data_IF_290852154855
#
_entry.id   IF_290852154855
#
_cell.length_a   1.000
_cell.length_b   1.000
_cell.length_c   1.000
_cell.angle_alpha   90.00
_cell.angle_beta   90.00
_cell.angle_gamma   90.00
#
_symmetry.space_group_name_H-M   'P 1'
#
loop_
_entity.id
_entity.type
_entity.pdbx_description
1 polymer ?
#
# COMPACT_ATOMS: atom_id res chain seq x y z
N UNK A 1 20.08 2.78 13.16
CA UNK A 1 19.66 3.87 14.29
C UNK A 1 18.24 4.91 14.01
N UNK A 2 18.39 5.44 13.48
CA UNK A 2 16.99 6.29 12.68
C UNK A 2 16.36 5.52 11.68
N UNK A 3 16.15 4.80 11.26
CA UNK A 3 15.38 3.74 10.31
C UNK A 3 15.15 2.41 11.53
N UNK A 4 15.84 2.14 11.91
CA UNK A 4 15.58 1.21 13.15
C UNK A 4 14.34 1.37 14.04
N UNK A 5 14.84 3.16 14.89
CA UNK A 5 13.39 3.73 15.87
C UNK A 5 12.41 3.75 14.90
N UNK A 6 12.48 4.15 13.97
CA UNK A 6 10.90 4.28 12.69
C UNK A 6 10.54 2.97 12.46
N UNK A 7 10.98 1.76 12.21
CA UNK A 7 10.31 0.50 12.18
C UNK A 7 10.52 -0.37 13.29
N UNK A 8 10.84 0.59 14.68
CA UNK A 8 10.32 0.30 16.03
C UNK A 8 9.40 1.26 16.31
N UNK A 9 9.15 1.81 15.96
CA UNK A 9 7.94 2.80 15.89
C UNK A 9 6.49 2.41 15.55
N UNK A 10 6.93 1.17 14.55
CA UNK A 10 6.27 0.63 13.96
C UNK A 10 5.67 -0.67 14.48
N UNK A 11 4.03 -0.55 15.48
CA UNK A 11 3.43 -1.93 16.01
C UNK A 11 3.75 -2.77 15.51
N UNK A 12 4.51 -3.41 13.94
CA UNK A 12 4.32 -4.83 13.46
C UNK A 12 5.91 -5.03 13.55
N UNK A 13 6.67 -4.41 14.02
CA UNK A 13 8.33 -5.04 14.06
C UNK A 13 8.13 -6.46 14.49
N UNK A 14 9.18 -6.98 13.83
CA UNK A 14 9.61 -8.27 14.17
C UNK A 14 10.85 -8.85 13.91
N UNK A 15 11.75 -9.57 14.72
CA UNK A 15 13.04 -10.02 13.69
C UNK A 15 13.24 -10.55 12.46
N UNK A 16 11.76 -10.96 12.15
CA UNK A 16 11.94 -11.45 10.34
C UNK A 16 12.13 -10.72 9.60
N UNK A 17 11.34 -9.29 10.09
CA UNK A 17 11.84 -8.43 9.04
C UNK A 17 13.28 -7.75 8.89
N UNK A 18 13.56 -7.35 10.09
CA UNK A 18 15.28 -7.04 10.05
C UNK A 18 15.88 -7.91 9.29
N UNK A 19 15.84 -9.40 9.67
CA UNK A 19 17.13 -10.38 9.03
C UNK A 19 16.39 -10.24 7.34
N UNK A 20 15.06 -10.32 7.01
CA UNK A 20 15.17 -9.93 5.58
C UNK A 20 15.98 -8.70 4.65
N UNK A 21 15.48 -7.47 5.75
CA UNK A 21 16.17 -6.10 5.45
C UNK A 21 17.76 -6.61 5.53
N UNK A 22 18.28 -6.78 6.63
CA UNK A 22 19.96 -7.19 6.46
C UNK A 22 20.19 -8.03 5.79
N UNK A 23 19.64 -8.94 4.83
CA UNK A 23 20.07 -9.71 4.05
C UNK A 23 21.11 -10.09 3.01
N UNK A 24 21.74 -10.45 2.99
CA UNK A 24 23.26 -10.58 2.11
C UNK A 24 22.66 -10.47 0.73
N UNK A 25 21.59 -11.10 0.22
CA UNK A 25 21.00 -11.22 -1.07
C UNK A 25 20.68 -9.49 -1.64
N UNK A 26 20.05 -8.77 -0.83
CA UNK A 26 19.27 -7.02 -0.82
C UNK A 26 20.90 -6.24 -0.98
N UNK A 27 22.53 -6.18 -0.72
CA UNK A 27 23.65 -5.60 -1.05
C UNK A 27 24.32 -6.26 -2.08
N UNK A 28 23.73 -7.42 -2.83
CA UNK A 28 23.98 -7.97 -4.61
C UNK A 28 23.39 -6.91 -5.15
N UNK A 29 23.83 -7.08 -6.56
CA UNK A 29 23.10 -6.57 -7.62
C UNK A 29 21.73 -7.35 -7.91
N UNK A 30 20.69 -6.87 -8.19
CA UNK A 30 19.25 -7.66 -8.42
C UNK A 30 19.31 -8.51 -10.43
N UNK A 31 19.55 -9.42 -10.81
CA UNK A 31 19.53 -9.94 -12.27
C UNK A 31 18.30 -8.97 -13.12
N UNK A 32 17.09 -8.86 -12.05
CA UNK A 32 16.14 -7.91 -12.97
C UNK A 32 15.59 -6.95 -11.77
N UNK A 33 15.09 -5.80 -12.45
CA UNK A 33 14.53 -4.99 -11.81
C UNK A 33 13.58 -4.38 -12.39
N UNK A 34 12.52 -3.78 -11.41
CA UNK A 34 11.18 -3.88 -11.84
C UNK A 34 10.22 -2.79 -11.04
N UNK A 35 9.30 -2.19 -11.85
CA UNK A 35 7.91 -1.52 -11.03
C UNK A 35 7.13 -2.21 -10.26
N UNK A 36 7.27 -1.60 -9.24
CA UNK A 36 6.04 -1.96 -7.98
C UNK A 36 4.70 -2.81 -8.49
N UNK A 37 4.38 -1.98 -9.41
CA UNK A 37 2.90 -2.79 -10.02
C UNK A 37 3.23 -3.97 -11.02
N UNK A 38 4.49 -4.11 -10.96
CA UNK A 38 4.81 -5.70 -12.17
C UNK A 38 5.30 -6.42 -10.90
N UNK A 39 5.47 -6.30 -10.34
CA UNK A 39 5.96 -6.89 -9.07
C UNK A 39 4.99 -7.52 -8.23
N UNK A 40 4.06 -6.91 -8.00
CA UNK A 40 2.46 -6.90 -7.56
C UNK A 40 1.76 -7.99 -8.42
N UNK A 41 2.01 -7.91 -9.78
CA UNK A 41 1.20 -9.00 -10.70
C UNK A 41 1.65 -10.16 -10.77
N UNK A 42 3.61 -10.63 -10.23
CA UNK A 42 3.80 -11.61 -10.23
C UNK A 42 3.37 -11.98 -8.89
N UNK A 43 3.77 -11.44 -7.66
CA UNK A 43 3.28 -11.99 -6.22
C UNK A 43 1.16 -12.17 -6.37
N UNK A 44 0.42 -11.86 -7.40
CA UNK A 44 -0.36 -12.71 -7.28
C UNK A 44 -1.00 -13.90 -7.46
N UNK A 45 0.23 -14.19 -7.72
CA UNK A 45 -0.06 -15.58 -8.93
C UNK A 45 1.17 -17.29 -8.70
N UNK A 46 1.97 -16.00 -7.71
CA UNK A 46 3.10 -17.18 -7.08
C UNK A 46 2.43 -18.13 -6.22
N UNK A 47 2.58 -19.23 -7.04
CA UNK A 47 2.04 -20.79 -6.39
C UNK A 47 2.70 -20.64 -4.84
N UNK A 48 4.19 -20.48 -4.63
CA UNK A 48 5.09 -20.68 -3.40
C UNK A 48 4.44 -19.84 -1.99
N UNK A 49 3.30 -18.70 -1.97
CA UNK A 49 2.52 -18.23 -1.41
C UNK A 49 0.88 -18.35 -1.34
N UNK A 50 0.76 -19.54 -1.69
CA UNK A 50 -0.18 -20.31 -2.02
C UNK A 50 -0.63 -21.00 -0.83
N UNK A 51 -1.39 -21.00 0.22
CA UNK A 51 -2.37 -21.45 1.03
C UNK A 51 -1.61 -22.01 2.90
N UNK A 52 -0.80 -20.36 2.47
CA UNK A 52 0.07 -19.75 4.24
C UNK A 52 -0.87 -19.13 4.56
N UNK A 53 -2.17 -18.62 4.58
CA UNK A 53 -3.73 -18.34 5.57
C UNK A 53 -3.93 -19.07 5.98
N UNK A 54 -4.04 -19.74 6.87
CA UNK A 54 -5.06 -20.61 7.44
C UNK A 54 -6.70 -20.23 7.84
N UNK A 55 -6.41 -18.99 8.77
CA UNK A 55 -6.91 -18.61 9.44
C UNK A 55 -8.28 -17.59 8.37
N UNK A 56 -7.76 -17.58 7.39
CA UNK A 56 -8.18 -15.89 6.71
C UNK A 56 -7.56 -15.10 6.61
N UNK A 57 -7.66 -13.66 6.03
CA UNK A 57 -6.86 -12.85 5.76
C UNK A 57 -6.79 -11.91 6.99
N UNK A 58 -5.74 -11.36 7.20
CA UNK A 58 -4.98 -10.93 8.22
C UNK A 58 -3.43 -10.62 8.40
N UNK A 59 -3.24 -9.32 8.93
CA UNK A 59 -1.90 -9.79 8.86
C UNK A 59 -0.95 -10.17 10.58
N UNK A 60 -1.67 -10.76 10.99
CA UNK A 60 -1.59 -11.95 11.91
C UNK A 60 -0.76 -13.27 11.81
N UNK A 61 -1.71 -13.53 10.66
CA UNK A 61 -0.90 -14.75 9.58
C UNK A 61 0.32 -14.44 8.93
N UNK A 62 1.25 -13.21 9.27
CA UNK A 62 2.57 -13.07 8.66
C UNK A 62 3.63 -14.48 9.23
N UNK A 63 3.35 -14.55 10.21
CA UNK A 63 4.46 -15.54 10.50
C UNK A 63 4.35 -16.88 9.78
N UNK A 64 3.41 -16.94 9.35
CA UNK A 64 3.18 -18.07 8.28
C UNK A 64 4.08 -17.67 7.11
N UNK A 65 4.48 -16.64 6.62
CA UNK A 65 5.17 -16.34 5.34
C UNK A 65 6.41 -16.64 5.85
N UNK A 66 7.09 -16.25 7.09
CA UNK A 66 8.50 -16.42 7.88
C UNK A 66 8.62 -17.81 8.30
N UNK A 67 7.84 -18.68 8.34
CA UNK A 67 8.00 -20.25 8.83
C UNK A 67 8.36 -21.01 7.43
N UNK A 68 7.57 -20.55 6.60
CA UNK A 68 7.76 -21.23 5.77
C UNK A 68 8.98 -20.87 4.46
N UNK A 69 9.60 -21.99 4.02
CA UNK A 69 11.60 -21.18 3.67
C UNK A 69 11.16 -20.59 2.30
N UNK A 70 9.76 -21.63 1.63
CA UNK A 70 9.77 -20.74 0.25
C UNK A 70 8.70 -19.57 0.01
N UNK A 71 7.79 -19.64 0.99
CA UNK A 71 7.40 -18.33 0.50
C UNK A 71 8.62 -16.78 0.99
N UNK A 72 9.40 -17.47 2.24
CA UNK A 72 10.48 -15.96 3.21
C UNK A 72 11.15 -15.93 1.39
N UNK A 73 11.63 -17.12 1.00
CA UNK A 73 12.57 -16.69 -0.52
C UNK A 73 11.64 -16.15 -1.65
N UNK A 74 10.76 -16.40 -1.80
CA UNK A 74 9.79 -15.41 -2.71
C UNK A 74 9.44 -14.04 -1.82
N UNK A 75 9.39 -13.81 -0.83
CA UNK A 75 8.87 -12.18 -0.86
C UNK A 75 10.24 -11.42 -0.50
N UNK A 76 11.42 -12.35 -0.52
CA UNK A 76 13.37 -12.10 -0.28
C UNK A 76 13.25 -11.26 -1.85
N UNK A 77 12.81 -12.52 -2.40
CA UNK A 77 12.96 -12.00 -3.67
C UNK A 77 12.10 -10.72 -4.56
N UNK A 78 11.40 -10.59 -4.53
CA UNK A 78 10.02 -9.64 -4.23
C UNK A 78 10.56 -8.33 -4.22
N UNK A 79 11.24 -8.46 -3.05
CA UNK A 79 11.94 -7.05 -2.09
C UNK A 79 12.83 -6.89 -2.92
N UNK A 80 13.88 -7.53 -3.30
CA UNK A 80 15.04 -7.42 -3.80
C UNK A 80 14.83 -6.97 -5.59
N UNK A 81 13.90 -7.66 -6.13
CA UNK A 81 13.12 -6.63 -7.59
C UNK A 81 13.10 -5.12 -7.61
N UNK A 82 12.80 -4.82 -6.53
CA UNK A 82 12.23 -3.44 -6.24
C UNK A 82 13.16 -2.20 -7.43
N UNK A 83 12.67 -1.03 -8.19
CA UNK A 83 13.55 -0.43 -8.82
C UNK A 83 13.32 0.65 -7.83
N UNK A 84 14.94 0.85 -7.31
CA UNK A 84 14.94 1.78 -6.81
C UNK A 84 16.13 2.72 -7.21
N UNK A 85 16.59 2.92 -8.64
CA UNK A 85 17.29 3.52 -9.24
C UNK A 85 17.17 5.13 -9.60
N UNK A 86 15.84 5.17 -9.72
CA UNK A 86 14.97 6.78 -9.59
C UNK A 86 13.96 6.56 -8.55
N UNK A 87 14.62 7.60 -7.21
CA UNK A 87 13.76 7.67 -6.00
C UNK A 87 12.15 8.15 -6.60
N UNK A 88 12.41 9.38 -7.48
CA UNK A 88 10.88 10.33 -7.72
C UNK A 88 10.27 8.96 -8.25
N UNK A 89 10.74 8.54 -9.46
CA UNK A 89 9.84 7.48 -10.32
C UNK A 89 9.39 6.38 -9.21
N UNK A 90 10.07 5.91 -8.32
CA UNK A 90 9.75 4.64 -7.58
C UNK A 90 8.76 5.06 -6.47
N UNK A 91 8.58 6.55 -5.87
CA UNK A 91 7.80 7.25 -5.32
C UNK A 91 6.49 7.13 -5.73
N UNK A 92 6.48 7.54 -6.93
CA UNK A 92 4.82 8.38 -7.50
C UNK A 92 4.89 6.45 -8.01
N UNK A 93 5.38 5.50 -8.17
CA UNK A 93 4.53 4.31 -8.68
C UNK A 93 3.93 3.66 -7.59
N UNK A 94 5.22 4.13 -6.25
CA UNK A 94 4.19 3.70 -4.99
C UNK A 94 3.04 3.93 -4.21
N UNK A 95 2.86 5.50 -5.08
CA UNK A 95 1.77 6.18 -4.23
C UNK A 95 0.57 6.22 -5.35
N UNK A 96 0.39 5.72 -6.72
CA UNK A 96 -0.60 5.14 -7.32
C UNK A 96 -0.42 3.98 -7.37
N UNK A 97 0.23 3.02 -6.79
CA UNK A 97 -0.01 2.17 -6.08
C UNK A 97 -1.05 1.41 -4.94
N UNK A 98 -0.17 2.49 -3.89
CA UNK A 98 -1.17 2.19 -2.86
C UNK A 98 -2.33 2.72 -2.93
N UNK A 99 -2.93 3.83 -3.63
CA UNK A 99 -4.44 4.29 -4.20
C UNK A 99 -5.02 3.20 -4.88
N UNK A 100 -4.54 2.39 -5.48
CA UNK A 100 -5.22 1.08 -6.26
C UNK A 100 -5.21 -0.10 -5.15
N UNK A 101 -4.10 -0.46 -4.43
CA UNK A 101 -4.70 -0.84 -3.47
C UNK A 101 -5.73 -0.82 -2.27
N UNK A 102 -6.11 0.80 -1.84
CA UNK A 102 -7.04 1.00 -1.21
C UNK A 102 -8.64 1.03 -2.15
N UNK A 103 -8.40 1.21 -3.17
CA UNK A 103 -9.56 1.59 -3.89
C UNK A 103 -10.24 0.68 -4.71
N UNK A 104 -9.29 -0.32 -5.51
CA UNK A 104 -9.26 -0.73 -6.69
C UNK A 104 -8.80 -2.65 -6.21
N UNK A 105 -9.48 -3.15 -5.13
CA UNK A 105 -8.91 -4.45 -4.85
C UNK A 105 -10.27 -5.44 -4.28
N UNK A 106 -11.38 -5.10 -4.44
CA UNK A 106 -12.78 -5.53 -4.57
C UNK A 106 -13.65 -5.88 -5.69
N UNK A 107 -14.54 -6.25 -5.95
CA UNK A 107 -15.43 -7.05 -6.83
C UNK A 107 -16.16 -5.69 -7.42
N UNK A 108 -16.07 -5.31 -8.68
CA UNK A 108 -17.06 -4.47 -9.03
C UNK A 108 -18.54 -4.28 -8.60
N UNK A 109 -19.36 -3.42 -8.49
CA UNK A 109 -20.63 -3.42 -7.77
C UNK A 109 -20.57 -3.73 -6.29
N UNK A 110 -19.54 -3.97 -5.96
CA UNK A 110 -19.57 -4.74 -4.21
C UNK A 110 -18.44 -3.59 -3.48
N UNK A 111 -18.23 -2.63 -3.53
CA UNK A 111 -17.62 -1.86 -3.07
C UNK A 111 -17.25 -2.36 -1.70
N UNK A 112 -16.20 -2.22 -0.99
CA UNK A 112 -15.29 -3.12 -0.17
C UNK A 112 -13.61 -2.57 -0.02
N UNK A 113 -13.58 -1.71 1.36
CA UNK A 113 -12.15 -1.18 1.61
C UNK A 113 -11.48 -1.70 2.75
N UNK A 114 -10.30 -2.35 2.48
CA UNK A 114 -9.60 -3.50 3.02
C UNK A 114 -8.93 -2.20 4.14
N UNK A 115 -8.76 -2.82 5.64
CA UNK A 115 -8.32 -2.43 6.31
C UNK A 115 -6.75 -1.90 6.22
N UNK A 116 -6.12 -2.67 6.05
CA UNK A 116 -4.52 -2.95 6.08
C UNK A 116 -3.76 -2.02 4.23
N UNK A 117 -4.39 -2.79 3.44
CA UNK A 117 -4.54 -2.01 2.28
C UNK A 117 -4.66 -0.41 1.87
N UNK A 118 -6.02 -0.38 2.92
CA UNK A 118 -6.14 1.49 3.11
C UNK A 118 -5.29 2.29 3.65
N UNK A 119 -4.40 1.61 4.52
CA UNK A 119 -3.36 1.93 5.37
C UNK A 119 -1.91 2.77 4.37
N UNK A 120 -2.17 1.55 3.08
CA UNK A 120 -0.99 1.60 2.11
C UNK A 120 -0.63 3.89 1.64
N UNK A 121 -1.95 4.28 1.47
CA UNK A 121 -1.65 5.41 1.25
C UNK A 121 -0.76 6.32 2.03
N UNK A 122 -1.20 6.36 3.24
CA UNK A 122 -0.56 7.25 4.50
C UNK A 122 0.74 6.16 4.88
N UNK A 123 1.17 5.33 4.54
CA UNK A 123 2.29 4.87 4.76
C UNK A 123 3.45 5.50 3.44
N UNK A 124 2.66 5.42 2.60
CA UNK A 124 3.84 6.18 1.13
C UNK A 124 3.66 7.79 1.61
N UNK A 125 2.76 8.43 1.51
CA UNK A 125 2.86 9.70 2.09
C UNK A 125 3.68 10.12 3.17
N UNK A 126 3.97 8.82 3.93
CA UNK A 126 5.05 9.36 5.43
C UNK A 126 6.40 8.71 4.55
N UNK A 127 6.49 7.57 4.04
CA UNK A 127 7.47 7.75 3.21
C UNK A 127 8.50 8.79 2.78
N UNK A 128 7.56 9.57 1.45
CA UNK A 128 7.70 10.22 0.79
C UNK A 128 8.52 11.69 1.83
N UNK A 129 8.06 11.91 2.92
CA UNK A 129 7.89 12.74 3.50
C UNK A 129 9.45 12.99 4.41
N UNK A 130 9.58 11.17 4.89
CA UNK A 130 11.11 10.91 5.59
C UNK A 130 12.33 10.81 4.14
N UNK A 131 11.59 10.70 3.06
CA UNK A 131 13.03 10.18 2.31
C UNK A 131 13.50 11.79 2.22
N UNK A 132 12.66 12.76 2.02
CA UNK A 132 13.82 14.42 2.17
C UNK A 132 14.27 14.51 2.62
N UNK A 133 14.33 14.08 4.32
CA UNK A 133 14.98 14.21 5.02
C UNK A 133 16.53 13.72 5.12
N UNK A 134 16.81 12.77 4.55
CA UNK A 134 17.76 12.05 3.97
C UNK A 134 18.96 12.99 2.69
N UNK A 135 20.00 13.19 3.05
CA UNK A 135 21.02 13.49 2.30
C UNK A 135 21.47 12.42 1.37
N UNK A 136 21.73 11.28 1.81
CA UNK A 136 22.04 10.11 0.94
C UNK A 136 21.63 9.05 0.56
N UNK A 137 21.70 8.39 -0.31
CA UNK A 137 20.62 7.64 -1.32
C UNK A 137 20.77 6.18 -0.42
N UNK A 138 21.42 5.41 0.10
CA UNK A 138 21.41 4.38 0.23
C UNK A 138 20.71 4.05 1.51
N UNK A 139 20.51 5.10 2.65
CA UNK A 139 19.19 5.18 3.40
C UNK A 139 17.90 5.26 3.14
N UNK A 140 17.86 6.38 1.88
CA UNK A 140 16.39 5.94 1.08
C UNK A 140 15.70 5.04 0.68
N UNK A 141 16.87 4.43 0.09
CA UNK A 141 16.57 2.64 -0.87
C UNK A 141 16.37 1.52 0.57
N UNK A 142 17.12 1.74 1.19
CA UNK A 142 16.61 1.01 2.60
C UNK A 142 15.28 1.01 2.82
N UNK A 143 14.95 2.20 3.34
CA UNK A 143 13.38 2.90 4.02
C UNK A 143 12.36 2.33 2.72
N UNK A 144 12.82 2.91 1.76
CA UNK A 144 11.45 2.53 0.26
C UNK A 144 11.51 0.50 0.31
N UNK A 145 12.75 0.09 0.64
CA UNK A 145 12.28 -1.14 0.63
C UNK A 145 12.29 -2.21 1.64
N UNK A 146 12.12 -1.04 2.66
CA UNK A 146 11.48 -1.45 4.16
C UNK A 146 9.97 -1.31 4.08
N UNK A 147 9.23 -0.36 3.40
CA UNK A 147 8.35 0.13 3.38
C UNK A 147 7.50 -0.73 2.56
N UNK A 148 8.21 -1.05 1.08
CA UNK A 148 8.19 -1.91 0.49
C UNK A 148 7.80 -3.00 0.99
N UNK A 149 8.65 -3.92 1.44
CA UNK A 149 8.42 -5.35 2.38
C UNK A 149 7.24 -5.26 2.64
N UNK A 150 6.84 -4.42 3.74
CA UNK A 150 5.37 -4.20 4.62
C UNK A 150 4.77 -4.32 3.86
N UNK A 151 4.46 -3.43 2.27
CA UNK A 151 3.02 -3.63 1.79
C UNK A 151 2.82 -4.48 1.00
N UNK A 152 4.00 -5.63 0.62
CA UNK A 152 4.23 -6.87 -0.27
C UNK A 152 4.05 -7.97 1.16
N UNK A 153 3.90 -7.92 2.40
CA UNK A 153 3.85 -8.70 3.76
C UNK A 153 1.99 -8.41 3.22
N UNK A 154 1.49 -7.15 3.49
CA UNK A 154 0.19 -6.93 3.74
C UNK A 154 -0.32 -7.55 2.67
N UNK A 155 -0.27 -7.32 1.77
CA UNK A 155 -1.16 -8.07 0.36
C UNK A 155 -1.07 -9.35 0.36
N UNK A 156 -0.05 -9.75 0.37
CA UNK A 156 0.02 -11.24 1.01
C UNK A 156 -0.69 -11.87 1.50
N UNK A 157 -0.93 -11.31 2.82
CA UNK A 157 -1.48 -11.71 3.56
C UNK A 157 -3.09 -11.16 3.54
N UNK A 158 -3.42 -10.58 3.20
CA UNK A 158 -4.55 -9.70 2.26
C UNK A 158 -5.34 -10.94 1.48
N UNK A 159 -4.70 -12.39 1.27
CA UNK A 159 -4.80 -12.99 0.08
C UNK A 159 -4.72 -12.61 -1.52
N UNK A 160 -4.11 -11.75 -1.41
CA UNK A 160 -2.96 -10.98 -2.70
C UNK A 160 -4.81 -10.74 -3.46
N UNK A 161 -5.57 -10.07 -3.36
CA UNK A 161 -6.67 -9.51 -4.54
C UNK A 161 -6.07 -8.91 -5.12
N UNK A 162 -6.98 -9.28 -6.24
CA UNK A 162 -6.78 -8.79 -7.62
C UNK A 162 -6.98 -7.12 -7.56
N UNK A 163 -6.07 -6.67 -8.34
CA UNK A 163 -6.36 -5.04 -8.52
C UNK A 163 -6.44 -4.62 -9.74
N UNK A 164 -7.78 -4.16 -9.73
CA UNK A 164 -8.61 -4.12 -11.14
C UNK A 164 -8.64 -2.08 -11.17
N UNK A 165 -8.00 -1.62 -11.91
CA UNK A 165 -7.41 -0.20 -11.89
C UNK A 165 -8.99 0.52 -12.73
N UNK A 166 -9.57 0.09 -13.40
CA UNK A 166 -11.33 0.61 -14.04
C UNK A 166 -12.02 0.86 -12.89
N UNK A 167 -11.86 0.24 -11.48
CA UNK A 167 -12.68 0.61 -10.44
C UNK A 167 -12.49 1.88 -10.07
N UNK A 168 -11.28 2.77 -10.45
CA UNK A 168 -10.98 4.22 -9.81
C UNK A 168 -10.90 4.70 -11.22
N UNK A 169 -10.54 4.08 -12.22
CA UNK A 169 -10.27 4.98 -13.45
C UNK A 169 -11.73 5.32 -14.22
N UNK A 170 -12.93 4.88 -13.77
CA UNK A 170 -14.44 5.00 -14.55
C UNK A 170 -14.80 5.65 -13.55
N UNK A 171 -14.50 5.93 -12.46
CA UNK A 171 -15.18 7.38 -11.36
C UNK A 171 -15.54 8.28 -12.00
N UNK A 172 -16.71 8.80 -12.06
CA UNK A 172 -17.09 10.09 -12.72
C UNK A 172 -16.67 11.32 -11.68
N UNK A 173 -16.39 12.13 -11.61
CA UNK A 173 -16.13 13.50 -10.44
C UNK A 173 -17.17 14.37 -10.79
N UNK A 174 -17.19 14.56 -9.59
CA UNK A 174 -18.57 15.88 -10.09
C UNK A 174 -18.23 16.92 -10.68
N UNK A 175 -19.54 17.23 -11.49
CA UNK A 175 -19.10 18.34 -11.91
C UNK A 175 -19.68 19.74 -11.58
N UNK A 176 -18.49 21.10 -12.07
CA UNK A 176 -18.48 22.38 -11.51
C UNK A 176 -17.15 22.38 -10.23
N UNK A 177 -16.88 23.40 -10.63
CA UNK A 177 -15.39 24.03 -9.52
C UNK A 177 -14.25 23.04 -8.96
N UNK A 178 -13.82 23.45 -7.68
CA UNK A 178 -12.47 22.51 -8.04
C UNK A 178 -13.17 21.40 -6.74
N UNK A 179 -12.63 20.59 -7.31
CA UNK A 179 -13.06 18.84 -7.13
C UNK A 179 -12.57 18.64 -5.47
N UNK A 180 -11.26 18.70 -5.00
CA UNK A 180 -11.09 18.80 -4.18
C UNK A 180 -11.71 19.85 -2.94
N UNK A 181 -12.29 20.84 -3.24
CA UNK A 181 -13.32 21.63 -2.40
C UNK A 181 -14.13 20.76 -2.22
N UNK A 182 -15.11 20.50 -3.18
CA UNK A 182 -16.05 19.55 -3.16
C UNK A 182 -16.14 18.25 -2.03
N UNK A 183 -15.56 17.70 -2.32
CA UNK A 183 -14.53 16.33 -1.69
C UNK A 183 -14.70 16.60 -0.27
N UNK A 184 -13.28 18.21 0.38
CA UNK A 184 -13.53 18.31 1.48
C UNK A 184 -14.91 18.73 2.09
N UNK A 185 -15.98 19.56 1.53
CA UNK A 185 -17.46 20.11 2.14
C UNK A 185 -18.24 18.91 2.25
N UNK A 186 -18.17 17.87 1.13
CA UNK A 186 -18.75 16.46 1.53
C UNK A 186 -18.33 15.42 3.04
N UNK A 187 -17.18 15.79 2.97
CA UNK A 187 -16.34 15.02 3.85
C UNK A 187 -16.70 15.58 5.39
N UNK A 188 -16.19 16.57 5.78
CA UNK A 188 -16.85 17.70 6.63
C UNK A 188 -18.00 17.85 7.34
N UNK A 189 -19.02 16.53 6.47
CA UNK A 189 -20.44 16.75 7.02
C UNK A 189 -20.50 15.17 7.39
N UNK A 190 -19.13 14.53 7.40
CA UNK A 190 -19.16 13.34 7.23
C UNK A 190 -17.81 12.99 8.80
N UNK A 191 -17.28 14.31 9.53
CA UNK A 191 -16.23 13.95 10.14
C UNK A 191 -16.20 13.14 11.56
N UNK A 192 -17.32 12.80 12.04
CA UNK A 192 -17.52 12.03 12.91
C UNK A 192 -17.25 10.54 12.68
N UNK A 193 -17.40 10.43 11.49
CA UNK A 193 -17.84 8.85 10.84
C UNK A 193 -16.14 7.55 11.12
N UNK A 194 -15.01 7.79 10.81
CA UNK A 194 -13.64 6.97 11.71
C UNK A 194 -12.55 7.83 11.22
N UNK A 195 -11.23 7.65 12.27
CA UNK A 195 -9.90 8.16 12.55
C UNK A 195 -9.26 7.65 11.01
N UNK A 196 -9.54 6.44 10.65
CA UNK A 196 -8.41 5.98 9.17
C UNK A 196 -9.11 6.47 8.09
N UNK A 197 -10.62 6.52 7.94
CA UNK A 197 -11.40 7.36 6.85
C UNK A 197 -10.60 8.81 6.95
N UNK A 198 -10.57 9.32 7.47
CA UNK A 198 -9.85 10.81 8.36
C UNK A 198 -8.45 10.65 7.15
N UNK A 199 -7.62 10.20 7.85
CA UNK A 199 -6.03 9.91 7.17
C UNK A 199 -6.06 9.18 6.42
N UNK A 200 -7.00 8.03 5.65
CA UNK A 200 -6.77 7.91 3.88
C UNK A 200 -7.14 9.31 3.36
N UNK A 201 -8.43 10.07 3.68
CA UNK A 201 -8.60 10.76 2.41
C UNK A 201 -7.40 12.02 2.73
N UNK A 202 -6.85 12.02 4.03
CA UNK A 202 -5.68 13.57 3.71
C UNK A 202 -4.50 12.78 3.05
N UNK A 203 -4.24 11.59 3.19
CA UNK A 203 -3.11 10.98 2.40
C UNK A 203 -3.41 10.85 0.78
N UNK A 204 -4.82 10.72 0.37
CA UNK A 204 -5.44 10.73 -1.02
C UNK A 204 -5.01 12.68 -1.21
N UNK A 205 -5.25 13.48 -0.85
CA UNK A 205 -5.23 15.06 -1.00
C UNK A 205 -3.41 15.21 -1.36
N UNK A 206 -2.90 14.75 -0.24
CA UNK A 206 -1.16 15.14 -0.04
C UNK A 206 -0.69 14.50 -1.00
N UNK A 207 -1.11 13.10 -1.57
CA UNK A 207 -0.25 12.18 -2.86
C UNK A 207 -0.98 13.11 -3.95
N UNK A 208 -2.22 13.27 -4.18
CA UNK A 208 -2.65 13.95 -5.11
C UNK A 208 -1.94 15.64 -5.86
N UNK A 209 -1.43 16.21 -4.89
CA UNK A 209 -1.01 17.83 -4.66
C UNK A 209 0.36 17.79 -4.91
N UNK A 210 1.23 16.25 -4.18
CA UNK A 210 3.16 16.01 -4.79
C UNK A 210 2.69 15.44 -6.01
N UNK A 211 1.49 15.01 -6.86
CA UNK A 211 1.63 14.38 -8.05
C UNK A 211 1.97 15.51 -8.84
N UNK A 212 2.78 15.53 -10.06
CA UNK A 212 3.00 16.14 -11.00
C UNK A 212 1.48 16.44 -12.06
N UNK A 213 1.35 17.53 -11.86
CA UNK A 213 0.18 18.37 -12.01
C UNK A 213 -0.52 17.32 -13.71
N UNK A 214 -0.56 16.72 -14.20
CA UNK A 214 -1.33 16.14 -15.18
C UNK A 214 -1.89 14.66 -14.97
N UNK A 215 -1.47 13.69 -14.87
CA UNK A 215 -1.93 12.52 -14.90
C UNK A 215 -2.02 12.09 -13.58
N UNK A 216 -1.08 12.18 -12.96
CA UNK A 216 -1.97 11.74 -10.97
C UNK A 216 -2.68 12.15 -10.71
N UNK A 217 -3.35 13.63 -10.93
CA UNK A 217 -4.55 14.29 -9.56
C UNK A 217 -5.56 13.79 -10.63
N UNK A 218 -5.76 13.49 -11.17
CA UNK A 218 -6.70 12.80 -11.61
C UNK A 218 -7.41 11.51 -10.95
N UNK A 219 -6.70 10.42 -10.63
CA UNK A 219 -6.62 9.23 -10.22
C UNK A 219 -6.88 9.83 -8.82
N UNK A 220 -5.99 10.57 -7.94
CA UNK A 220 -6.50 10.47 -6.71
C UNK A 220 -7.44 11.26 -6.02
N UNK A 221 -7.92 12.03 -6.99
CA UNK A 221 -9.59 13.04 -7.30
C UNK A 221 -10.86 11.72 -7.19
N UNK A 222 -10.46 10.84 -7.82
CA UNK A 222 -11.20 9.59 -8.49
C UNK A 222 -11.15 8.71 -7.07
N UNK A 223 -10.09 8.24 -6.75
CA UNK A 223 -9.73 7.54 -5.34
C UNK A 223 -10.97 8.34 -4.22
N UNK A 224 -10.52 9.52 -3.98
CA UNK A 224 -11.19 10.41 -2.75
C UNK A 224 -12.45 10.34 -2.85
N UNK A 225 -13.39 10.67 -4.30
CA UNK A 225 -14.39 10.85 -4.39
C UNK A 225 -15.23 9.23 -4.33
N UNK A 226 -14.76 8.12 -4.65
CA UNK A 226 -14.86 7.11 -4.63
C UNK A 226 -15.05 6.46 -3.09
N UNK A 227 -14.02 6.67 -2.45
CA UNK A 227 -14.03 6.28 -0.99
C UNK A 227 -15.03 7.48 -0.41
N UNK A 228 -14.93 8.28 -0.36
CA UNK A 228 -15.82 9.07 -0.08
C UNK A 228 -17.36 8.53 -0.20
N UNK A 229 -17.97 8.31 -1.25
CA UNK A 229 -19.57 7.83 -1.63
C UNK A 229 -19.23 6.56 -1.52
N UNK A 230 -18.58 5.68 -1.86
CA UNK A 230 -19.30 4.06 -1.45
C UNK A 230 -18.49 3.59 0.09
N UNK A 231 -17.72 4.25 0.98
CA UNK A 231 -17.53 3.70 2.00
C UNK A 231 -18.94 3.56 2.94
N UNK A 232 -18.42 2.41 3.44
CA UNK A 232 -19.29 1.81 4.62
C UNK A 232 -18.85 1.48 5.64
N UNK A 233 -17.38 0.95 5.47
CA UNK A 233 -17.04 0.88 6.74
C UNK A 233 -15.87 -0.03 6.34
N UNK A 234 -14.69 -0.19 6.89
CA UNK A 234 -13.41 -1.14 6.81
C UNK A 234 -13.59 -2.70 6.80
N UNK A 235 -12.97 -3.79 6.27
CA UNK A 235 -12.84 -4.43 5.88
C UNK A 235 -11.71 -5.41 5.98
N UNK A 236 -11.56 -6.54 6.05
CA UNK A 236 -9.45 -7.36 5.83
C UNK A 236 -8.95 -7.12 7.24
N UNK A 237 -9.94 -6.80 8.83
CA UNK A 237 -9.34 -7.30 10.20
C UNK A 237 -9.18 -8.59 10.57
N UNK A 238 -9.63 -9.59 9.83
CA UNK A 238 -9.56 -11.27 10.01
C UNK A 238 -10.12 -11.20 11.29
N UNK A 239 -11.20 -11.09 11.52
CA UNK A 239 -12.23 -11.17 12.57
C UNK A 239 -13.46 -11.82 12.94
N UNK A 240 -14.46 -12.91 13.37
CA UNK A 240 -15.33 -13.06 13.14
C UNK A 240 -16.90 -12.50 12.60
N UNK A 241 -16.31 -10.79 12.75
CA UNK A 241 -17.36 -9.83 12.14
C UNK A 241 -17.09 -9.85 10.68
N UNK A 242 -16.11 -10.30 10.26
CA UNK A 242 -15.95 -10.34 8.29
C UNK A 242 -17.18 -11.41 8.00
N UNK A 243 -17.90 -12.15 8.61
CA UNK A 243 -18.78 -13.01 8.39
C UNK A 243 -20.00 -11.89 7.84
N UNK A 244 -20.62 -11.03 8.36
CA UNK A 244 -22.00 -10.07 7.99
C UNK A 244 -21.78 -9.50 6.64
N UNK A 245 -22.15 -10.16 5.99
CA UNK A 245 -22.88 -9.83 4.53
C UNK A 245 -23.43 -8.48 4.64
#
# INVERSE_FOLDING_TARGET
LVIESLTLTAVDWTSHIYDLLTHAQLAQSAHELLPPGEILGRVSYDGRLSGLMKSGPGYHEVSNIFLNQSARAAVLDYVHKLDCRDIAVVLQQLSDLSVLMLCATHKAGMPAFDFYLGRFPTLVTSLRALVETFSEEGPKIILIRGVWLLMVLAYITQLRPEVNPALVDSVELPEGGNVWLIILKAFDEKMDSDLWLLRAMRSLWELGMASDRNIGDSRYRKAAWKLLSEWQGWTGRGGENGRRR
#
